data_IF_966087332805
#
_entry.id   IF_966087332805
#
_cell.length_a   1.000
_cell.length_b   1.000
_cell.length_c   1.000
_cell.angle_alpha   90.00
_cell.angle_beta   90.00
_cell.angle_gamma   90.00
#
_symmetry.space_group_name_H-M   'P 1'
#
loop_
_entity.id
_entity.type
_entity.pdbx_description
1 polymer ?
#
# COMPACT_ATOMS: atom_id res chain seq x y z
N UNK A 1 15.69 -2.99 3.34
CA UNK A 1 15.49 -1.32 3.12
C UNK A 1 13.91 -1.72 2.92
N UNK A 2 13.03 -0.45 3.63
CA UNK A 2 11.63 -1.03 3.48
C UNK A 2 11.28 0.97 2.36
N UNK A 3 11.18 0.50 1.46
CA UNK A 3 11.04 2.29 0.72
C UNK A 3 9.45 2.39 0.95
N UNK A 4 9.25 3.49 1.07
CA UNK A 4 7.84 3.82 1.10
C UNK A 4 7.57 4.32 -0.14
N UNK A 5 6.42 4.36 -0.82
CA UNK A 5 5.88 4.80 -2.20
C UNK A 5 4.40 4.88 -1.89
N UNK A 6 4.03 5.49 -2.98
CA UNK A 6 2.53 5.76 -2.97
C UNK A 6 1.81 4.73 -4.17
N UNK A 7 0.49 4.70 -3.68
CA UNK A 7 -0.53 3.52 -4.62
C UNK A 7 -1.19 4.56 -5.49
N UNK A 8 -1.03 4.68 -6.50
CA UNK A 8 -2.39 5.77 -7.65
C UNK A 8 -3.17 4.87 -8.45
N UNK A 9 -4.00 5.33 -9.09
CA UNK A 9 -4.77 5.23 -10.15
C UNK A 9 -4.05 5.39 -11.28
N UNK A 10 -4.07 4.28 -12.33
CA UNK A 10 -3.53 5.08 -13.70
C UNK A 10 -4.59 5.39 -14.46
N UNK A 11 -5.59 5.83 -14.23
CA UNK A 11 -6.72 6.37 -15.23
C UNK A 11 -7.01 8.21 -14.47
N UNK A 12 -6.21 8.00 -13.27
CA UNK A 12 -6.40 9.35 -12.32
C UNK A 12 -4.82 9.58 -11.69
N UNK A 13 -3.91 9.94 -12.14
CA UNK A 13 -2.70 9.78 -11.50
C UNK A 13 -2.37 11.01 -9.75
N UNK A 14 -3.69 11.32 -10.50
CA UNK A 14 -3.97 12.86 -9.17
C UNK A 14 -4.78 12.22 -7.60
N UNK A 15 -5.35 10.80 -8.19
CA UNK A 15 -5.88 10.12 -6.93
C UNK A 15 -4.49 9.11 -6.38
N UNK A 16 -4.75 8.69 -4.88
CA UNK A 16 -4.32 7.59 -4.87
C UNK A 16 -4.58 6.82 -3.17
N UNK A 17 -4.40 5.79 -2.85
CA UNK A 17 -4.51 4.86 -2.30
C UNK A 17 -4.20 5.19 -0.74
N UNK A 18 -5.43 5.80 0.12
CA UNK A 18 -5.21 6.24 1.20
C UNK A 18 -6.20 5.36 2.33
N UNK A 19 -5.87 5.41 3.62
CA UNK A 19 -6.56 4.81 4.44
C UNK A 19 -6.85 6.37 4.99
N UNK A 20 -8.67 6.26 5.60
CA UNK A 20 -9.47 7.34 5.88
C UNK A 20 -10.65 6.96 6.73
N UNK A 21 -10.23 7.10 8.27
CA UNK A 21 -11.13 6.38 8.95
C UNK A 21 -11.50 5.17 8.97
N UNK A 22 -10.47 4.55 8.24
CA UNK A 22 -10.31 2.81 8.48
C UNK A 22 -10.93 2.48 7.45
N UNK A 23 -11.19 3.37 6.52
CA UNK A 23 -11.72 2.50 4.61
C UNK A 23 -10.40 2.81 4.27
N UNK A 24 -10.42 2.06 3.34
CA UNK A 24 -9.50 2.15 2.07
C UNK A 24 -10.15 3.05 0.50
N UNK A 25 -9.81 4.38 0.62
CA UNK A 25 -10.52 5.28 -0.65
C UNK A 25 -9.48 5.65 -1.68
N UNK A 26 -9.73 6.29 -3.21
CA UNK A 26 -9.01 6.53 -3.44
C UNK A 26 -9.07 8.08 -3.36
N UNK A 27 -8.60 8.84 -2.61
CA UNK A 27 -8.32 10.46 -2.56
C UNK A 27 -7.40 10.81 -3.27
N UNK A 28 -8.15 12.54 -3.48
CA UNK A 28 -6.87 13.47 -4.34
C UNK A 28 -5.82 13.24 -3.67
N UNK A 29 -4.57 13.47 -4.55
CA UNK A 29 -3.19 13.14 -4.13
C UNK A 29 -2.87 14.44 -3.84
N UNK A 30 -2.30 14.88 -2.89
CA UNK A 30 -1.32 15.57 -1.83
C UNK A 30 -0.29 15.85 -2.49
N UNK A 31 -0.07 16.65 -3.54
CA UNK A 31 1.15 16.49 -4.49
C UNK A 31 2.31 17.58 -3.85
N UNK A 32 1.90 18.08 -2.26
CA UNK A 32 3.00 18.91 -1.61
C UNK A 32 4.48 18.53 -1.14
N UNK A 33 4.73 17.18 -2.15
CA UNK A 33 5.41 16.04 -0.98
C UNK A 33 7.17 16.37 -2.10
N UNK A 34 7.00 17.38 -3.40
CA UNK A 34 8.33 17.58 -3.63
C UNK A 34 9.15 18.32 -3.30
N UNK A 35 8.57 19.60 -2.54
CA UNK A 35 9.08 20.72 -2.39
C UNK A 35 9.57 21.19 -1.26
N UNK A 36 8.53 20.40 0.06
CA UNK A 36 8.69 20.96 1.43
C UNK A 36 9.44 19.62 2.38
N UNK A 37 9.43 18.37 1.12
CA UNK A 37 10.28 17.74 2.67
C UNK A 37 11.89 17.72 3.03
N UNK A 38 12.44 18.98 2.20
CA UNK A 38 13.97 19.46 2.86
C UNK A 38 13.45 20.59 3.97
N UNK A 39 12.46 21.21 4.10
CA UNK A 39 11.93 22.34 5.00
C UNK A 39 11.42 22.84 6.15
N UNK A 40 10.48 21.19 6.56
CA UNK A 40 9.39 21.52 7.27
C UNK A 40 9.47 20.32 8.65
N UNK A 41 10.35 19.94 8.86
CA UNK A 41 10.17 18.77 9.78
C UNK A 41 9.33 18.73 11.11
N UNK A 42 8.53 20.53 11.63
CA UNK A 42 8.22 20.88 12.64
C UNK A 42 6.80 21.28 12.46
N UNK A 43 5.95 21.25 11.08
CA UNK A 43 5.10 22.04 11.39
C UNK A 43 3.90 20.94 10.26
N UNK A 44 3.08 20.09 11.04
CA UNK A 44 2.05 19.48 10.50
C UNK A 44 1.78 19.36 9.29
N UNK A 45 2.66 18.86 8.43
CA UNK A 45 2.72 18.71 6.83
C UNK A 45 1.23 17.35 6.29
N UNK A 46 0.51 17.64 6.51
CA UNK A 46 -0.72 16.80 6.30
C UNK A 46 -1.06 15.51 6.82
N UNK A 47 -2.23 15.54 7.66
CA UNK A 47 -2.21 13.81 7.88
C UNK A 47 -2.95 13.29 6.71
N UNK A 48 -2.96 13.75 5.71
CA UNK A 48 -3.56 13.13 4.10
C UNK A 48 -1.99 12.53 3.95
N UNK A 49 -1.29 12.76 3.58
CA UNK A 49 0.63 12.77 3.26
C UNK A 49 0.58 11.43 3.67
N UNK A 50 0.38 11.47 4.82
CA UNK A 50 0.81 10.07 5.85
C UNK A 50 0.28 9.04 5.54
N UNK A 51 -1.35 9.12 4.96
CA UNK A 51 -2.36 8.35 5.03
C UNK A 51 -2.11 7.45 3.73
N UNK A 52 -1.42 8.50 2.88
CA UNK A 52 -1.13 7.81 1.78
C UNK A 52 0.03 7.07 1.14
N UNK A 53 0.62 7.10 2.12
CA UNK A 53 1.92 6.23 2.45
C UNK A 53 2.21 5.28 2.30
N UNK A 54 2.68 3.86 1.40
CA UNK A 54 2.95 2.89 1.71
C UNK A 54 3.64 2.26 1.75
N UNK A 55 4.16 1.18 2.49
CA UNK A 55 5.52 0.01 2.59
C UNK A 55 5.13 -1.40 2.02
N UNK A 56 6.09 -2.01 1.39
CA UNK A 56 6.23 -3.06 0.65
C UNK A 56 7.01 -3.92 1.30
N UNK A 57 6.84 -4.95 2.07
CA UNK A 57 7.00 -5.60 3.11
C UNK A 57 7.71 -6.88 2.70
N UNK A 58 8.45 -7.10 1.80
CA UNK A 58 8.81 -8.49 1.22
C UNK A 58 9.72 -9.82 2.68
N UNK A 59 9.68 -9.20 4.05
CA UNK A 59 9.94 -10.13 4.65
C UNK A 59 9.00 -10.79 5.47
N UNK A 60 7.71 -9.97 5.57
CA UNK A 60 6.42 -10.23 5.94
C UNK A 60 6.15 -11.93 5.21
N UNK A 61 5.97 -12.77 5.77
CA UNK A 61 5.82 -14.20 4.85
C UNK A 61 7.00 -15.09 4.61
N UNK A 62 8.08 -14.15 5.01
CA UNK A 62 9.22 -15.85 5.31
C UNK A 62 9.79 -16.41 4.15
N UNK A 63 9.26 -15.14 3.25
CA UNK A 63 9.94 -16.35 1.53
C UNK A 63 8.86 -16.83 0.99
N UNK A 64 7.55 -16.79 1.83
CA UNK A 64 6.66 -17.42 1.47
C UNK A 64 6.41 -16.89 -0.60
N UNK A 65 6.10 -17.99 -1.42
CA UNK A 65 6.27 -17.78 -3.02
C UNK A 65 4.67 -18.14 -3.32
N UNK A 66 4.23 -17.66 -4.08
CA UNK A 66 2.61 -18.00 -4.84
C UNK A 66 3.30 -19.05 -5.90
N UNK A 67 2.49 -19.73 -6.79
CA UNK A 67 2.89 -20.79 -7.93
C UNK A 67 3.19 -20.55 -8.75
N UNK A 68 3.67 -19.18 -9.34
CA UNK A 68 4.66 -19.13 -10.15
C UNK A 68 6.06 -18.74 -9.60
N UNK A 69 6.30 -18.58 -8.40
CA UNK A 69 7.65 -18.37 -7.85
C UNK A 69 7.47 -16.96 -7.25
N UNK A 70 6.80 -16.08 -7.47
CA UNK A 70 7.00 -14.95 -6.82
C UNK A 70 6.80 -14.83 -5.88
N UNK A 71 7.74 -13.77 -4.47
CA UNK A 71 7.58 -13.93 -3.58
C UNK A 71 6.54 -12.87 -3.17
N UNK A 72 5.93 -13.48 -1.69
CA UNK A 72 4.90 -12.36 -1.40
C UNK A 72 5.31 -11.72 -0.48
N UNK A 73 4.47 -10.39 -0.21
CA UNK A 73 4.29 -9.43 0.28
C UNK A 73 3.70 -8.65 0.94
N UNK A 74 3.54 -7.85 2.71
CA UNK A 74 2.50 -7.27 2.87
C UNK A 74 2.48 -5.76 1.88
N UNK A 75 1.33 -4.87 2.40
CA UNK A 75 1.08 -3.69 1.95
C UNK A 75 0.86 -3.04 3.26
N UNK A 76 1.77 -2.59 4.08
CA UNK A 76 1.72 -1.59 5.34
C UNK A 76 1.26 -0.25 4.95
N UNK A 77 0.48 0.45 5.65
CA UNK A 77 -0.01 2.12 5.52
C UNK A 77 0.92 2.55 6.87
N UNK A 78 2.10 3.37 6.40
CA UNK A 78 2.96 3.96 7.27
C UNK A 78 2.16 4.45 8.57
N UNK A 79 0.98 5.22 8.17
CA UNK A 79 0.57 6.48 8.85
C UNK A 79 -0.09 5.59 10.42
N UNK A 80 -0.64 4.44 9.44
CA UNK A 80 -1.82 3.68 10.26
C UNK A 80 -1.18 2.28 10.87
N UNK A 81 0.03 2.04 10.50
CA UNK A 81 0.31 0.49 10.77
C UNK A 81 -0.60 -0.77 10.35
N UNK A 82 -1.54 -0.11 9.64
CA UNK A 82 -2.67 -1.32 8.79
C UNK A 82 -2.20 -1.87 8.49
N UNK A 83 -2.43 -3.17 7.62
CA UNK A 83 -2.16 -3.95 6.46
C UNK A 83 -3.43 -3.95 5.37
N UNK A 84 -3.04 -4.00 4.08
CA UNK A 84 -4.44 -3.77 3.14
C UNK A 84 -4.48 -5.74 3.17
N UNK A 85 -5.72 -5.55 3.20
CA UNK A 85 -6.40 -6.98 3.37
C UNK A 85 -6.89 -7.52 1.63
N UNK A 86 -7.02 -8.49 1.61
CA UNK A 86 -8.10 -9.53 0.24
C UNK A 86 -9.32 -8.98 0.38
N UNK A 87 -10.30 -8.10 -0.40
CA UNK A 87 -11.79 -8.28 -0.83
C UNK A 87 -12.26 -9.28 -0.28
N UNK A 88 -13.35 -10.07 0.75
CA UNK A 88 -14.27 -10.63 1.15
C UNK A 88 -15.11 -11.46 0.50
N UNK A 89 -15.07 -11.23 -1.04
CA UNK A 89 -15.58 -11.79 -1.96
C UNK A 89 -15.91 -10.90 -3.28
N UNK A 90 -16.45 -11.27 -4.59
CA UNK A 90 -16.91 -10.07 -5.82
C UNK A 90 -17.61 -9.16 -5.37
N UNK A 91 -17.52 -7.75 -5.55
CA UNK A 91 -17.99 -6.51 -5.54
C UNK A 91 -17.32 -5.89 -4.27
N UNK A 92 -17.13 -6.60 -3.05
CA UNK A 92 -16.50 -6.17 -2.28
C UNK A 92 -15.31 -5.26 -2.39
N UNK A 93 -15.48 -4.42 -1.45
CA UNK A 93 -14.11 -3.37 -1.07
C UNK A 93 -13.19 -4.04 -0.65
N UNK A 94 -11.79 -4.05 -1.02
CA UNK A 94 -10.30 -4.17 -0.24
C UNK A 94 -10.91 -3.55 1.18
N UNK A 95 -10.44 -4.30 2.08
CA UNK A 95 -10.35 -3.76 3.71
C UNK A 95 -8.99 -3.16 4.15
N UNK A 96 -8.81 -3.25 5.15
CA UNK A 96 -7.28 -2.87 6.30
C UNK A 96 -7.92 -3.73 7.36
N UNK A 97 -6.59 -4.40 7.73
CA UNK A 97 -6.28 -5.12 9.08
C UNK A 97 -5.70 -4.79 9.90
N UNK A 98 -5.67 -4.52 11.35
CA UNK A 98 -3.94 -4.39 11.92
C UNK A 98 -2.91 -5.46 11.82
N UNK A 99 -1.54 -4.92 11.38
CA UNK A 99 -0.61 -5.60 10.91
C UNK A 99 -0.24 -5.95 12.20
N UNK A 100 0.42 -7.42 12.39
CA UNK A 100 0.81 -8.28 13.10
C UNK A 100 2.29 -8.96 12.07
N UNK A 101 3.15 -8.25 12.63
CA UNK A 101 4.73 -8.94 12.34
C UNK A 101 5.31 -10.46 12.44
N UNK A 102 4.33 -10.29 14.03
CA UNK A 102 4.69 -12.20 14.84
C UNK A 102 3.68 -12.98 14.18
N UNK A 103 2.67 -12.80 13.78
CA UNK A 103 1.77 -13.72 12.79
C UNK A 103 1.40 -13.26 11.35
N UNK A 104 1.85 -13.95 10.83
CA UNK A 104 1.55 -14.08 9.48
C UNK A 104 0.06 -14.62 9.06
N UNK A 105 -0.77 -13.67 8.53
CA UNK A 105 -2.20 -13.71 7.83
C UNK A 105 -1.56 -14.03 6.21
N UNK A 106 -2.55 -15.21 5.61
CA UNK A 106 -2.55 -15.29 4.01
C UNK A 106 -3.03 -13.91 3.85
N UNK A 107 -4.61 -13.76 4.32
CA UNK A 107 -5.41 -12.59 4.02
C UNK A 107 -4.73 -11.33 3.37
N UNK A 108 -3.39 -10.90 4.04
CA UNK A 108 -2.93 -9.88 3.73
C UNK A 108 -1.47 -10.01 2.84
N UNK A 109 -1.36 -11.23 2.60
CA UNK A 109 -0.12 -11.49 1.35
C UNK A 109 -0.42 -11.18 -0.02
N UNK A 110 0.18 -10.66 -0.38
CA UNK A 110 0.06 -10.08 -1.98
C UNK A 110 1.81 -10.87 -3.04
N UNK A 111 0.92 -11.29 -4.02
CA UNK A 111 1.91 -11.03 -5.30
C UNK A 111 2.27 -10.72 -6.36
N UNK A 112 3.51 -10.31 -7.04
CA UNK A 112 3.35 -10.11 -8.01
C UNK A 112 3.25 -10.56 -9.38
N UNK A 113 2.46 -10.75 -10.00
CA UNK A 113 2.60 -11.39 -11.00
C UNK A 113 3.08 -11.10 -12.34
N UNK A 114 2.57 -11.23 -13.56
CA UNK A 114 3.62 -10.85 -14.61
C UNK A 114 2.98 -9.42 -15.48
N UNK A 115 3.93 -9.01 -16.21
CA UNK A 115 3.85 -7.38 -16.15
C UNK A 115 2.71 -7.46 -17.56
N UNK A 116 1.87 -6.53 -17.34
CA UNK A 116 0.85 -5.96 -18.45
C UNK A 116 1.06 -5.39 -19.75
N UNK A 117 2.58 -5.53 -19.82
CA UNK A 117 3.14 -4.71 -21.14
C UNK A 117 3.11 -3.67 -21.06
N UNK A 118 2.77 -2.45 -20.64
CA UNK A 118 3.06 -0.88 -20.56
C UNK A 118 4.01 -0.61 -19.01
N UNK A 119 4.57 -1.49 -18.41
CA UNK A 119 5.63 -1.07 -17.58
C UNK A 119 4.77 -1.23 -16.14
N UNK A 120 3.54 -1.76 -15.92
CA UNK A 120 2.87 -2.20 -14.78
C UNK A 120 2.63 -3.59 -14.17
N UNK A 121 2.44 -3.57 -13.18
CA UNK A 121 2.55 -5.64 -12.64
C UNK A 121 1.30 -5.57 -12.17
N UNK A 122 0.65 -6.46 -12.35
CA UNK A 122 -0.80 -6.78 -11.62
C UNK A 122 -0.57 -7.63 -10.01
N UNK A 123 -1.23 -7.01 -9.33
CA UNK A 123 -0.77 -7.89 -7.93
C UNK A 123 -2.19 -8.70 -7.18
N UNK A 124 -2.06 -9.58 -7.10
CA UNK A 124 -3.03 -10.61 -7.11
C UNK A 124 -2.49 -11.16 -5.49
#
# INVERSE_FOLDING_TARGET
MAHTFRIYCSTSEDHSLAIVNGEVVLAKADLRDDLLRRLLTVLCTSVLVLMQAWLKDLSYGGGIKDAAGSPAFALVNRSTGEALKHSSGFCHPVRVIKFDPLHVDDKILWAEGEDTGDGYRRIH
#
